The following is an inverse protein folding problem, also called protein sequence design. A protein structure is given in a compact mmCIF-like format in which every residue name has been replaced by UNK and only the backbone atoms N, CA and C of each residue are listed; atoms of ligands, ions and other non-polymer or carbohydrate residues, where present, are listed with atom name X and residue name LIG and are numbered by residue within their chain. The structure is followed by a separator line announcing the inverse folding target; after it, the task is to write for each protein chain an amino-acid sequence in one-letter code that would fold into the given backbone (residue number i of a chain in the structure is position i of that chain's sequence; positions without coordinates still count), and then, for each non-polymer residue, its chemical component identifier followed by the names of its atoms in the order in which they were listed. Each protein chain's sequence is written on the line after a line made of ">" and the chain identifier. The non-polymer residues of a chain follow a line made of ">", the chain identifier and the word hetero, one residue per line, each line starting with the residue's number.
data_IF_529061771864
#
_entry.id   IF_529061771864
#
_cell.length_a   1.000
_cell.length_b   1.000
_cell.length_c   1.000
_cell.angle_alpha   90.00
_cell.angle_beta   90.00
_cell.angle_gamma   90.00
#
_symmetry.space_group_name_H-M   'P 1'
#
loop_
_entity.id
_entity.type
_entity.pdbx_description
1 polymer ?
#
# COMPACT_ATOMS: atom_id res chain seq x y z
N UNK A 1 17.05 16.20 15.79
CA UNK A 1 18.48 16.59 15.68
C UNK A 1 19.26 15.56 14.36
N UNK A 2 19.77 16.09 13.97
CA UNK A 2 20.26 15.40 12.52
C UNK A 2 21.10 14.43 12.69
N UNK A 3 21.07 13.23 12.22
CA UNK A 3 21.68 11.95 12.47
C UNK A 3 22.38 11.20 11.46
N UNK A 4 22.78 12.27 10.31
CA UNK A 4 24.20 11.95 9.37
C UNK A 4 23.49 11.99 8.18
N UNK A 5 22.19 12.19 8.17
CA UNK A 5 21.57 11.79 6.53
C UNK A 5 20.57 12.83 6.28
N UNK A 6 20.64 13.27 4.80
CA UNK A 6 19.26 13.99 4.58
C UNK A 6 18.10 13.29 4.71
N UNK A 7 17.73 12.41 4.69
CA UNK A 7 16.37 11.88 4.65
C UNK A 7 15.67 11.73 6.30
N UNK A 8 14.66 13.13 5.40
CA UNK A 8 13.85 12.94 6.73
C UNK A 8 12.82 13.52 7.01
N UNK A 9 11.31 12.72 7.35
CA UNK A 9 11.34 11.35 8.54
C UNK A 9 12.19 10.40 7.33
N UNK A 10 13.17 9.85 8.60
CA UNK A 10 13.63 8.87 8.09
C UNK A 10 12.18 7.19 8.26
N UNK A 11 11.37 7.33 8.37
CA UNK A 11 10.11 6.46 8.40
C UNK A 11 8.97 6.61 8.15
N UNK A 12 8.28 5.91 7.71
CA UNK A 12 6.68 6.41 7.54
C UNK A 12 5.84 6.67 9.07
N UNK A 13 4.56 7.29 8.92
CA UNK A 13 4.09 7.73 10.27
C UNK A 13 3.00 7.68 10.17
N UNK A 14 2.04 7.82 10.53
CA UNK A 14 0.08 7.84 10.81
C UNK A 14 0.36 9.54 10.01
N UNK A 15 1.61 10.48 10.31
CA UNK A 15 1.55 11.70 10.30
C UNK A 15 2.63 12.09 8.57
N UNK A 16 3.31 10.98 8.25
CA UNK A 16 4.21 10.85 7.31
C UNK A 16 3.84 9.67 6.22
N UNK A 17 2.98 10.04 4.97
CA UNK A 17 2.55 9.11 4.36
C UNK A 17 3.19 8.81 3.21
N UNK A 18 4.28 10.11 2.80
CA UNK A 18 5.39 9.59 1.76
C UNK A 18 6.51 10.72 2.63
N UNK A 19 7.85 9.67 1.99
CA UNK A 19 9.33 10.16 2.09
C UNK A 19 10.25 10.15 0.97
N UNK A 20 11.36 11.13 0.96
CA UNK A 20 12.21 10.74 -0.59
C UNK A 20 13.45 10.16 0.47
N UNK A 21 13.81 9.18 -0.12
CA UNK A 21 14.91 8.45 0.18
C UNK A 21 16.29 8.65 -0.16
N UNK A 22 17.18 9.07 0.50
CA UNK A 22 18.26 9.08 -0.21
C UNK A 22 19.33 8.58 0.10
N UNK A 23 20.25 7.66 -1.08
CA UNK A 23 20.71 6.36 -1.21
C UNK A 23 22.48 6.92 -1.77
N UNK A 24 23.32 6.23 -1.11
CA UNK A 24 24.40 6.51 -1.09
C UNK A 24 25.08 5.49 -1.62
N UNK A 25 25.70 4.87 -2.97
CA UNK A 25 27.04 4.01 -2.94
C UNK A 25 27.99 4.84 -4.51
N UNK A 26 28.94 3.95 -3.69
CA UNK A 26 29.97 4.13 -5.03
C UNK A 26 30.30 2.80 -5.72
N UNK A 27 30.85 3.25 -7.12
CA UNK A 27 30.80 2.64 -7.99
C UNK A 27 31.60 2.62 -9.02
N UNK A 28 32.71 1.98 -9.12
CA UNK A 28 33.97 2.07 -9.97
C UNK A 28 34.55 3.52 -9.36
N UNK A 29 34.77 4.05 -8.40
CA UNK A 29 35.30 5.27 -7.81
C UNK A 29 34.08 6.41 -8.28
N UNK A 30 33.27 5.88 -8.60
CA UNK A 30 32.07 7.09 -8.70
C UNK A 30 31.43 7.33 -7.77
N UNK A 31 30.71 8.38 -7.00
CA UNK A 31 29.60 8.74 -5.95
C UNK A 31 28.64 8.44 -6.53
N UNK A 32 26.98 7.74 -6.45
CA UNK A 32 26.08 7.71 -6.93
C UNK A 32 25.02 8.17 -5.41
N UNK A 33 24.14 8.57 -6.09
CA UNK A 33 23.40 9.75 -5.28
C UNK A 33 21.80 9.60 -5.77
N UNK A 34 21.31 8.52 -5.03
CA UNK A 34 20.02 7.84 -5.51
C UNK A 34 18.85 8.65 -4.75
N UNK A 35 17.89 9.39 -5.41
CA UNK A 35 16.78 9.87 -4.83
C UNK A 35 15.37 9.43 -5.40
N UNK A 36 14.69 8.57 -4.81
CA UNK A 36 13.38 7.79 -4.83
C UNK A 36 12.17 8.44 -3.78
N UNK A 37 10.58 8.90 -4.22
CA UNK A 37 10.12 8.81 -3.50
C UNK A 37 9.30 7.70 -3.23
N UNK A 38 9.47 7.79 -1.88
CA UNK A 38 8.86 6.16 -1.76
C UNK A 38 7.79 6.38 -0.56
N UNK A 39 6.28 5.44 -0.31
CA UNK A 39 5.37 5.28 0.14
C UNK A 39 4.19 4.12 -0.40
N UNK A 40 2.92 4.40 -0.14
CA UNK A 40 2.16 2.98 -0.45
C UNK A 40 2.50 3.21 -1.80
N UNK A 41 2.12 1.44 -1.94
CA UNK A 41 2.60 1.25 -3.68
C UNK A 41 1.45 1.21 -4.57
N UNK A 42 0.16 1.27 -3.72
CA UNK A 42 -1.15 0.70 -3.95
C UNK A 42 -1.28 -0.90 -4.72
N UNK A 43 -0.61 -1.80 -4.14
CA UNK A 43 -0.52 -3.00 -4.65
C UNK A 43 -1.85 -3.37 -5.44
N UNK A 44 -1.82 -4.44 -6.23
CA UNK A 44 -3.26 -5.40 -6.78
C UNK A 44 -3.11 -6.03 -6.31
N UNK A 45 -2.39 -6.79 -5.79
CA UNK A 45 -2.35 -7.72 -4.73
C UNK A 45 -2.04 -7.09 -3.13
N UNK A 46 -2.44 -6.45 -2.63
CA UNK A 46 -2.22 -6.04 -1.75
C UNK A 46 -2.55 -6.75 -0.17
N UNK A 47 -1.43 -7.43 0.30
CA UNK A 47 -1.57 -8.14 1.83
C UNK A 47 -2.64 -7.46 3.06
N UNK A 48 -2.19 -5.92 3.06
CA UNK A 48 -3.05 -5.19 4.15
C UNK A 48 -4.43 -5.08 3.88
N UNK A 49 -4.70 -5.82 2.64
CA UNK A 49 -6.29 -5.95 2.51
C UNK A 49 -6.88 -7.54 2.49
N UNK A 50 -5.66 -8.09 2.32
CA UNK A 50 -6.02 -9.94 2.64
C UNK A 50 -5.94 -10.06 3.93
N UNK A 51 -5.26 -9.36 4.98
CA UNK A 51 -5.16 -10.00 6.62
C UNK A 51 -6.03 -9.02 7.34
N UNK A 52 -7.13 -7.65 6.46
CA UNK A 52 -7.79 -7.36 7.51
C UNK A 52 -9.17 -7.64 7.73
N UNK A 53 -9.55 -7.98 9.25
CA UNK A 53 -10.17 -8.76 9.82
C UNK A 53 -11.57 -7.89 9.31
N UNK A 54 -11.78 -6.75 9.66
CA UNK A 54 -12.80 -5.64 9.27
C UNK A 54 -13.12 -5.52 8.40
N UNK A 55 -12.61 -6.05 6.89
CA UNK A 55 -12.70 -5.68 5.86
C UNK A 55 -12.64 -3.59 5.36
N UNK A 56 -11.62 -3.20 6.42
CA UNK A 56 -11.53 -1.86 5.94
C UNK A 56 -10.67 -1.63 5.20
N UNK A 57 -10.07 -2.21 4.87
CA UNK A 57 -8.96 -2.11 3.10
C UNK A 57 -9.65 -2.52 2.46
N UNK A 58 -9.43 -1.65 1.12
CA UNK A 58 -10.11 -2.00 -0.56
C UNK A 58 -9.58 -1.49 -1.66
N UNK A 59 -9.86 -2.17 -2.42
CA UNK A 59 -9.49 -1.24 -3.89
C UNK A 59 -10.58 -0.48 -4.53
N UNK A 60 -10.46 0.84 -4.47
CA UNK A 60 -11.14 2.38 -5.04
C UNK A 60 -11.44 1.33 -6.58
N UNK A 61 -12.64 2.06 -7.30
CA UNK A 61 -12.66 2.43 -8.43
C UNK A 61 -11.34 2.88 -9.75
N UNK A 62 -10.66 3.41 -8.69
CA UNK A 62 -9.59 3.67 -9.59
C UNK A 62 -8.22 2.79 -9.60
N UNK A 63 -8.31 1.76 -8.77
CA UNK A 63 -7.62 0.86 -8.91
C UNK A 63 -6.65 1.00 -7.59
N UNK A 64 -6.58 2.11 -6.86
CA UNK A 64 -5.69 2.43 -5.79
C UNK A 64 -6.30 1.67 -4.32
N UNK A 65 -5.09 1.48 -3.11
CA UNK A 65 -5.78 1.17 -2.30
C UNK A 65 -6.50 2.04 -1.37
N UNK A 66 -7.79 2.08 -0.13
CA UNK A 66 -7.93 3.33 0.51
C UNK A 66 -8.35 2.42 1.97
N UNK A 67 -8.32 2.91 3.08
CA UNK A 67 -8.71 2.44 4.16
C UNK A 67 -10.17 3.60 4.62
N UNK A 68 -10.85 2.72 4.94
CA UNK A 68 -12.12 3.07 5.95
C UNK A 68 -11.84 2.95 6.80
N UNK A 69 -12.04 4.74 7.76
CA UNK A 69 -11.37 4.82 9.09
C UNK A 69 -12.69 4.54 9.76
N UNK A 70 -13.80 4.28 9.48
CA UNK A 70 -15.27 3.95 10.24
C UNK A 70 -15.51 2.23 10.38
N UNK A 71 -14.48 1.87 9.63
CA UNK A 71 -14.60 0.14 9.44
C UNK A 71 -13.31 -0.67 10.44
N UNK A 72 -12.33 0.62 10.69
CA UNK A 72 -11.06 0.33 11.19
C UNK A 72 -11.44 -0.07 12.47
N UNK A 73 -10.90 -1.47 12.94
CA UNK A 73 -10.49 -1.56 14.51
C UNK A 73 -9.35 -1.73 15.04
N UNK A 74 -8.71 -0.43 14.51
CA UNK A 74 -7.15 -0.64 15.57
C UNK A 74 -6.31 -1.69 15.50
N UNK A 75 -6.96 -2.97 14.88
CA UNK A 75 -6.04 -4.03 15.51
C UNK A 75 -4.38 -4.06 14.76
N UNK A 76 -3.87 -3.23 13.92
CA UNK A 76 -2.84 -3.54 13.33
C UNK A 76 -2.14 -4.58 12.21
N UNK A 77 -3.12 -5.31 11.67
CA UNK A 77 -2.45 -6.52 11.16
C UNK A 77 -1.92 -5.89 9.97
N UNK A 78 -2.72 -4.76 9.12
CA UNK A 78 -2.30 -4.62 8.16
C UNK A 78 -0.93 -3.66 7.85
N UNK A 79 -0.49 -3.48 8.85
CA UNK A 79 0.52 -2.77 9.47
C UNK A 79 1.82 -3.64 9.32
N UNK A 80 1.90 -4.73 10.20
CA UNK A 80 2.43 -5.40 10.65
C UNK A 80 2.74 -6.61 9.03
N UNK A 81 2.34 -6.80 8.07
CA UNK A 81 1.65 -7.22 7.15
C UNK A 81 2.33 -6.71 5.74
N UNK A 82 2.42 -5.38 5.63
CA UNK A 82 2.80 -4.40 4.69
C UNK A 82 4.05 -4.93 3.86
N UNK A 83 3.79 -5.38 2.83
CA UNK A 83 4.76 -6.05 2.43
C UNK A 83 5.97 -4.91 2.02
N UNK A 84 6.02 -3.50 1.98
CA UNK A 84 6.83 -2.17 1.74
C UNK A 84 6.52 -1.11 2.82
N UNK A 85 6.11 -2.10 4.20
CA UNK A 85 6.14 -1.29 5.86
C UNK A 85 6.06 0.34 5.65
N UNK A 86 5.03 0.60 4.81
CA UNK A 86 4.28 1.92 4.88
C UNK A 86 3.38 2.71 5.48
N UNK A 87 2.72 1.54 6.00
CA UNK A 87 1.30 1.59 7.18
C UNK A 87 1.72 2.07 8.20
N UNK A 88 1.08 4.00 8.51
CA UNK A 88 1.54 4.11 10.01
C UNK A 88 -0.08 3.69 10.63
N UNK A 89 0.03 4.07 11.90
CA UNK A 89 -0.88 3.58 12.94
C UNK A 89 -1.00 5.16 13.63
N UNK A 90 -2.40 5.59 13.34
CA UNK A 90 -2.53 6.91 14.87
C UNK A 90 -3.19 5.94 16.17
N UNK A 91 -2.47 6.11 16.86
CA UNK A 91 -2.56 5.87 18.24
C UNK A 91 -3.54 6.77 19.10
N UNK A 92 -3.77 8.01 18.66
CA UNK A 92 -5.33 8.74 19.18
C UNK A 92 -6.61 8.14 18.36
N UNK A 93 -6.09 8.23 17.45
CA UNK A 93 -7.71 7.96 16.32
C UNK A 93 -8.16 6.46 16.03
N UNK A 94 -7.04 5.42 16.63
CA UNK A 94 -7.17 4.17 16.57
C UNK A 94 -7.42 4.00 15.11
N UNK A 95 -6.97 4.10 13.90
CA UNK A 95 -6.59 3.48 12.85
C UNK A 95 -5.65 3.82 12.01
N UNK A 96 -5.37 2.68 10.96
CA UNK A 96 -4.03 2.73 10.16
C UNK A 96 -4.54 4.09 9.34
N UNK A 97 -3.56 4.46 8.66
CA UNK A 97 -3.10 5.84 7.89
C UNK A 97 -1.45 5.45 7.16
N UNK A 98 -1.81 6.12 5.73
CA UNK A 98 -1.17 5.83 4.62
C UNK A 98 -1.68 6.89 3.16
N UNK A 99 -0.53 7.03 2.80
CA UNK A 99 -0.86 7.38 1.36
C UNK A 99 -2.14 7.23 0.94
N UNK A 100 -2.98 7.72 0.62
CA UNK A 100 -4.46 7.30 -0.27
C UNK A 100 -4.41 7.63 -1.17
N UNK A 101 -3.25 7.87 -2.79
CA UNK A 101 -3.40 8.24 -3.93
C UNK A 101 -4.05 9.72 -4.05
N UNK A 102 -4.53 10.41 -2.74
CA UNK A 102 -5.11 11.34 -3.17
C UNK A 102 -6.38 11.40 -3.45
N UNK A 103 -7.05 10.30 -3.03
CA UNK A 103 -8.37 9.72 -3.46
C UNK A 103 -9.42 11.02 -3.57
N UNK A 104 -9.43 12.14 -2.78
CA UNK A 104 -10.39 13.06 -2.43
C UNK A 104 -10.11 14.06 -4.03
N UNK A 105 -9.10 13.83 -4.43
CA UNK A 105 -8.34 14.71 -5.29
C UNK A 105 -8.26 14.29 -6.44
N UNK A 106 -8.52 12.87 -6.95
CA UNK A 106 -8.71 12.11 -8.20
C UNK A 106 -10.48 12.10 -8.22
N UNK A 107 -10.90 11.52 -7.31
CA UNK A 107 -12.48 11.49 -7.50
C UNK A 107 -12.81 12.84 -8.02
N UNK A 108 -12.09 13.91 -8.14
CA UNK A 108 -12.69 14.99 -8.73
C UNK A 108 -12.12 15.56 -9.72
N UNK A 109 -11.15 14.57 -10.69
CA UNK A 109 -10.34 14.94 -11.67
C UNK A 109 -9.39 15.67 -11.44
N UNK A 110 -8.69 15.94 -10.15
CA UNK A 110 -7.50 16.17 -10.22
C UNK A 110 -6.69 15.69 -9.67
N UNK A 111 -4.68 16.25 -10.06
CA UNK A 111 -3.99 15.51 -9.73
C UNK A 111 -3.72 15.51 -8.96
N UNK A 112 -3.01 14.30 -8.26
CA UNK A 112 -2.34 14.21 -6.48
C UNK A 112 -1.15 15.54 -6.21
N UNK A 113 -1.82 15.58 -5.25
CA UNK A 113 -0.62 16.84 -4.77
C UNK A 113 0.64 16.49 -4.69
N UNK A 114 1.90 15.69 -4.63
CA UNK A 114 2.98 15.26 -5.00
C UNK A 114 3.13 14.88 -6.52
N UNK A 115 2.34 14.85 -7.14
CA UNK A 115 2.54 15.08 -8.50
C UNK A 115 2.60 16.40 -9.14
N UNK A 116 1.44 16.98 -8.92
CA UNK A 116 1.56 18.84 -9.22
C UNK A 116 2.08 19.65 -8.91
N UNK A 117 2.95 19.36 -7.24
CA UNK A 117 4.00 20.09 -6.51
C UNK A 117 5.15 19.82 -7.28
N UNK A 118 5.67 18.54 -8.01
CA UNK A 118 6.71 18.24 -8.19
C UNK A 118 7.52 19.14 -9.71
N UNK A 119 8.78 19.83 -9.26
CA UNK A 119 9.39 20.80 -10.28
C UNK A 119 9.60 20.54 -11.52
N UNK A 120 10.61 18.97 -11.39
CA UNK A 120 10.88 18.61 -12.27
C UNK A 120 10.07 17.79 -13.14
N UNK A 121 9.25 17.18 -12.84
CA UNK A 121 8.33 16.41 -13.36
C UNK A 121 8.70 14.85 -13.31
N UNK A 122 9.31 14.92 -12.41
CA UNK A 122 9.99 13.86 -11.99
C UNK A 122 8.40 12.36 -11.54
N UNK A 123 7.43 13.30 -10.81
CA UNK A 123 6.40 12.32 -10.52
C UNK A 123 5.35 12.60 -11.26
N UNK A 124 5.31 11.69 -12.55
CA UNK A 124 4.25 12.19 -13.39
C UNK A 124 2.59 11.32 -12.55
N UNK A 125 1.37 11.91 -13.06
CA UNK A 125 0.27 10.69 -12.63
C UNK A 125 -0.74 10.85 -14.08
N UNK A 126 -1.67 9.92 -14.02
CA UNK A 126 -2.12 9.58 -15.63
C UNK A 126 -2.61 8.31 -15.92
N UNK A 127 -3.13 7.52 -16.67
CA UNK A 127 -4.18 6.39 -16.67
C UNK A 127 -2.75 5.41 -16.90
N UNK A 128 -2.72 4.17 -16.13
CA UNK A 128 -1.42 3.58 -16.35
C UNK A 128 -0.94 2.89 -17.28
N UNK A 129 -1.56 2.28 -18.29
CA UNK A 129 -0.98 2.70 -19.77
C UNK A 129 0.01 3.05 -20.25
N UNK A 130 -0.82 4.74 -20.14
CA UNK A 130 0.03 5.64 -20.93
C UNK A 130 1.35 6.00 -20.22
N UNK A 131 1.60 6.02 -18.45
CA UNK A 131 2.48 5.78 -18.53
C UNK A 131 3.57 5.00 -18.22
N UNK A 132 3.06 3.64 -18.17
CA UNK A 132 3.76 2.25 -18.76
C UNK A 132 4.34 2.61 -20.33
N UNK A 133 3.54 3.28 -20.76
CA UNK A 133 4.38 3.22 -22.36
C UNK A 133 5.50 4.17 -22.49
N UNK A 134 5.07 5.39 -21.48
CA UNK A 134 6.25 6.49 -21.33
C UNK A 134 6.96 6.47 -20.53
N UNK A 135 7.48 5.39 -19.68
CA UNK A 135 8.61 4.46 -19.29
C UNK A 135 9.28 3.42 -20.11
N UNK A 136 8.60 2.94 -20.90
CA UNK A 136 9.42 2.09 -21.26
C UNK A 136 10.31 3.13 -22.77
N UNK A 137 9.10 3.82 -23.25
CA UNK A 137 10.63 5.24 -23.86
C UNK A 137 11.45 5.59 -23.33
N UNK A 138 11.29 6.20 -22.05
CA UNK A 138 12.15 6.95 -21.31
C UNK A 138 13.44 5.75 -20.82
N UNK A 139 13.15 4.53 -20.53
CA UNK A 139 14.04 3.11 -20.09
C UNK A 139 14.91 3.22 -21.61
N UNK A 140 14.47 2.81 -22.26
CA UNK A 140 15.00 3.14 -24.03
C UNK A 140 15.97 3.78 -24.27
N UNK A 141 15.75 5.43 -23.97
CA UNK A 141 16.31 6.27 -24.05
C UNK A 141 18.11 6.32 -23.02
N UNK A 142 17.53 5.77 -21.46
CA UNK A 142 18.39 5.24 -20.24
C UNK A 142 19.43 4.29 -21.20
N UNK A 143 18.95 3.23 -21.67
CA UNK A 143 19.55 1.72 -22.37
C UNK A 143 20.80 2.50 -23.11
N UNK A 144 19.99 3.19 -24.03
CA UNK A 144 21.22 3.81 -25.05
C UNK A 144 22.39 4.78 -24.60
N UNK A 145 21.81 5.14 -23.47
CA UNK A 145 22.91 6.34 -22.84
C UNK A 145 24.40 5.53 -22.07
N UNK A 146 23.61 4.12 -21.92
CA UNK A 146 24.77 3.28 -21.07
C UNK A 146 24.27 2.86 -19.69
N UNK A 147 22.76 3.27 -19.33
CA UNK A 147 22.37 2.64 -18.18
C UNK A 147 21.64 1.66 -18.28
N UNK A 148 22.54 0.37 -18.40
CA UNK A 148 22.39 -1.09 -18.58
C UNK A 148 21.63 -1.68 -17.09
N UNK A 149 21.87 -1.58 -15.99
CA UNK A 149 20.41 -1.84 -15.12
C UNK A 149 19.61 -1.19 -14.88
N UNK A 150 19.10 -0.34 -15.97
CA UNK A 150 18.01 0.61 -16.10
C UNK A 150 16.69 -0.28 -16.28
N UNK A 151 15.54 0.14 -15.23
CA UNK A 151 14.61 -1.13 -15.36
C UNK A 151 13.19 -0.22 -14.89
N UNK A 152 11.87 -0.92 -15.13
CA UNK A 152 10.93 -0.02 -14.59
C UNK A 152 10.61 -1.14 -13.16
N UNK A 153 10.19 -0.38 -12.38
CA UNK A 153 10.00 -1.17 -11.28
C UNK A 153 8.20 -0.60 -10.74
N UNK A 154 7.68 -2.09 -10.61
CA UNK A 154 5.65 -1.95 -10.17
C UNK A 154 5.14 -2.24 -11.45
N UNK A 155 5.45 -2.90 -12.68
CA UNK A 155 4.60 -2.96 -13.88
C UNK A 155 3.98 -4.47 -13.38
N UNK A 156 4.87 -5.85 -12.85
CA UNK A 156 4.45 -7.25 -12.72
C UNK A 156 4.12 -7.48 -11.00
N UNK A 157 5.19 -6.65 -10.09
CA UNK A 157 5.62 -6.94 -8.81
C UNK A 157 3.53 -6.65 -8.19
N UNK A 158 3.92 -7.90 -7.57
CA UNK A 158 2.45 -7.60 -6.86
C UNK A 158 1.25 -7.95 -7.92
N UNK A 159 0.63 -8.05 -8.95
CA UNK A 159 0.00 -7.75 -9.57
C UNK A 159 -0.54 -6.94 -9.91
N UNK A 160 1.08 -6.06 -10.38
CA UNK A 160 1.10 -4.57 -10.89
C UNK A 160 0.80 -3.63 -9.50
N UNK A 161 1.32 -2.61 -9.83
CA UNK A 161 1.82 -1.60 -8.91
C UNK A 161 0.74 -0.23 -8.97
N UNK A 162 0.08 0.65 -8.44
CA UNK A 162 -0.47 1.63 -8.32
C UNK A 162 0.64 2.91 -8.82
N UNK A 163 1.88 2.56 -7.80
CA UNK A 163 3.27 3.47 -8.24
C UNK A 163 4.00 2.75 -9.10
N UNK A 164 4.46 3.31 -10.00
CA UNK A 164 5.48 3.05 -11.09
C UNK A 164 6.75 4.15 -11.03
N UNK A 165 7.83 3.40 -11.54
CA UNK A 165 9.25 4.04 -11.21
C UNK A 165 9.85 3.31 -12.33
N UNK A 166 10.84 4.85 -13.14
CA UNK A 166 11.72 4.31 -13.68
C UNK A 166 13.10 4.54 -13.30
N UNK A 167 13.92 3.55 -12.78
CA UNK A 167 15.02 3.26 -12.13
C UNK A 167 16.74 3.00 -13.18
N UNK A 168 17.24 3.95 -13.05
CA UNK A 168 18.87 3.63 -13.45
C UNK A 168 19.81 2.41 -12.86
N UNK A 169 19.46 2.10 -11.78
CA UNK A 169 19.93 0.78 -11.49
C UNK A 169 18.77 -0.14 -10.66
N UNK A 170 19.51 -1.23 -10.25
CA UNK A 170 18.37 -2.22 -9.65
C UNK A 170 17.71 -1.75 -8.13
N UNK A 171 16.27 -2.09 -8.04
CA UNK A 171 15.54 -1.26 -7.03
C UNK A 171 16.12 -1.82 -5.76
N UNK A 172 17.17 -3.15 -5.43
CA UNK A 172 17.89 -2.71 -4.06
C UNK A 172 18.69 -1.75 -3.76
N UNK A 173 19.49 -0.92 -4.81
CA UNK A 173 20.20 0.20 -5.01
C UNK A 173 19.29 1.50 -4.33
N UNK A 174 18.36 1.29 -4.88
CA UNK A 174 17.00 2.00 -4.11
C UNK A 174 16.34 2.02 -2.51
N UNK A 175 17.01 0.99 -1.97
CA UNK A 175 16.08 0.36 -0.93
C UNK A 175 14.58 -0.38 -1.31
N UNK A 176 14.60 -0.16 -2.54
CA UNK A 176 13.15 -1.55 -2.88
C UNK A 176 13.42 -2.76 -2.78
N UNK A 177 11.97 -3.35 -2.59
CA UNK A 177 12.33 -4.86 -3.10
C UNK A 177 12.53 -5.56 -4.15
N UNK A 178 13.42 -6.40 -4.45
CA UNK A 178 13.48 -6.64 -6.10
C UNK A 178 12.58 -7.93 -6.54
N UNK A 179 11.77 -8.94 -5.62
CA UNK A 179 10.79 -9.51 -5.47
C UNK A 179 9.94 -9.79 -4.04
N UNK A 180 8.89 -8.50 -4.33
CA UNK A 180 7.78 -8.35 -3.10
C UNK A 180 7.05 -9.51 -3.40
N UNK A 181 6.95 -10.09 -2.51
CA UNK A 181 5.45 -10.96 -2.55
C UNK A 181 4.60 -11.09 -1.46
N UNK A 182 3.27 -11.43 -1.45
CA UNK A 182 2.35 -11.50 -0.54
C UNK A 182 2.74 -12.70 0.73
N UNK A 183 3.06 -13.03 1.75
CA UNK A 183 3.19 -14.16 2.57
C UNK A 183 2.17 -15.21 2.14
N UNK A 184 2.07 -16.43 2.14
CA UNK A 184 1.97 -17.76 2.23
C UNK A 184 0.46 -17.60 2.87
N UNK A 185 1.25 -17.74 4.64
CA UNK A 185 0.15 -17.35 5.66
C UNK A 185 -0.93 -16.04 5.23
N UNK A 186 -0.73 -14.80 4.88
CA UNK A 186 -1.77 -13.85 4.72
C UNK A 186 -2.87 -14.22 3.22
N UNK A 187 -2.45 -15.15 2.62
CA UNK A 187 -3.19 -15.60 1.39
C UNK A 187 -4.33 -16.84 1.96
N UNK A 188 -3.63 -17.75 3.10
CA UNK A 188 -4.48 -18.75 4.04
C UNK A 188 -5.29 -17.73 4.77
N UNK A 189 -4.48 -17.02 5.77
CA UNK A 189 -5.89 -16.10 6.47
C UNK A 189 -6.92 -15.52 5.82
N UNK A 190 -6.68 -15.13 4.77
CA UNK A 190 -8.05 -14.30 3.55
C UNK A 190 -9.36 -15.67 3.72
N UNK A 191 -8.37 -16.74 3.30
CA UNK A 191 -9.46 -17.98 2.79
C UNK A 191 -9.81 -18.61 3.82
N UNK A 192 -9.26 -18.38 5.63
CA UNK A 192 -10.08 -18.81 6.15
C UNK A 192 -11.26 -18.26 7.37
N UNK A 193 -10.67 -17.15 7.50
CA UNK A 193 -10.81 -16.02 8.57
C UNK A 193 -12.49 -15.67 7.90
N UNK A 194 -12.54 -15.36 6.62
CA UNK A 194 -13.89 -14.79 5.91
C UNK A 194 -14.91 -16.01 6.31
N UNK A 195 -15.01 -17.45 5.79
CA UNK A 195 -16.06 -18.29 5.67
C UNK A 195 -16.26 -18.48 7.27
N UNK A 196 -15.06 -18.56 8.25
CA UNK A 196 -15.50 -18.93 9.72
C UNK A 196 -15.68 -17.55 10.50
N UNK A 197 -16.03 -15.98 9.93
CA UNK A 197 -16.45 -14.95 10.22
C UNK A 197 -18.19 -15.56 10.32
N UNK A 198 -18.17 -15.69 8.55
CA UNK A 198 -20.09 -15.88 9.10
C UNK A 198 -20.16 -16.85 9.41
N UNK A 199 -19.91 -18.28 9.50
CA UNK A 199 -20.33 -18.82 10.78
C UNK A 199 -20.45 -18.98 11.96
N UNK A 200 -19.43 -18.45 12.70
CA UNK A 200 -19.62 -17.51 13.26
C UNK A 200 -20.91 -16.80 14.12
N UNK A 201 -21.07 -15.84 13.41
CA UNK A 201 -21.85 -15.13 12.86
C UNK A 201 -23.34 -15.77 13.03
N UNK A 202 -23.28 -16.62 12.14
CA UNK A 202 -25.23 -17.24 11.81
C UNK A 202 -24.65 -18.38 13.29
N UNK A 203 -24.07 -18.92 13.51
CA UNK A 203 -24.59 -20.31 14.64
C UNK A 203 -24.63 -19.08 15.74
N UNK A 204 -24.06 -18.25 16.06
CA UNK A 204 -25.28 -16.82 16.86
C UNK A 204 -25.97 -16.55 17.40
N UNK A 205 -26.11 -16.02 15.86
CA UNK A 205 -27.60 -15.43 15.64
C UNK A 205 -28.70 -17.11 15.66
N UNK A 206 -28.13 -17.72 15.55
CA UNK A 206 -29.36 -19.27 15.30
C UNK A 206 -29.46 -19.41 16.88
N UNK A 207 -28.02 -19.27 18.11
CA UNK A 207 -28.36 -19.87 19.41
C UNK A 207 -29.39 -18.54 20.17
N UNK A 208 -29.09 -17.70 19.59
CA UNK A 208 -29.96 -16.22 20.21
C UNK A 208 -31.60 -16.80 19.73
N UNK A 209 -31.78 -17.29 18.87
CA UNK A 209 -32.84 -17.33 18.12
C UNK A 209 -33.55 -18.52 18.97
N UNK A 210 -32.79 -19.68 18.86
CA UNK A 210 -33.47 -21.11 20.09
C UNK A 210 -33.48 -19.93 21.21
N UNK A 211 -32.90 -19.38 21.77
CA UNK A 211 -33.18 -19.20 23.44
C UNK A 211 -33.96 -18.01 23.60
N UNK A 212 -34.17 -17.39 22.55
CA UNK A 212 -35.69 -16.25 21.96
C UNK A 212 -36.86 -16.80 22.45
N UNK A 213 -36.87 -18.44 21.84
CA UNK A 213 -37.86 -19.06 21.27
C UNK A 213 -38.57 -19.89 22.37
N UNK A 214 -37.40 -20.55 23.45
CA UNK A 214 -37.85 -21.13 25.00
C UNK A 214 -37.92 -19.76 25.48
N UNK A 215 -37.39 -18.59 25.91
CA UNK A 215 -38.10 -17.55 26.29
C UNK A 215 -39.36 -17.12 26.25
N UNK A 216 -40.13 -17.23 24.87
CA UNK A 216 -41.45 -16.67 24.76
C UNK A 216 -42.41 -18.03 25.00
N UNK A 217 -42.38 -19.47 24.83
CA UNK A 217 -42.43 -20.73 25.51
C UNK A 217 -42.85 -20.46 26.63
N UNK A 218 -42.02 -20.14 27.71
CA UNK A 218 -41.98 -19.48 29.23
C UNK A 218 -43.31 -18.49 29.30
N UNK A 219 -43.01 -17.36 28.49
CA UNK A 219 -44.14 -16.45 29.11
C UNK A 219 -45.59 -16.59 28.87
N UNK A 220 -46.03 -17.86 28.05
CA UNK A 220 -47.17 -17.68 27.19
C UNK A 220 -47.97 -19.31 28.27
N UNK A 221 -47.29 -19.69 29.22
CA UNK A 221 -47.81 -20.18 30.23
C UNK A 221 -48.27 -19.75 31.75
N UNK A 222 -48.39 -18.53 31.81
CA UNK A 222 -48.46 -17.43 33.10
C UNK A 222 -50.59 -17.15 32.49
#
# INVERSE_FOLDING_TARGET
>A
TFTGTYENPPQFSPITWTKIAFNEYEDNGRLHWLFSKQGCMHCGDAACIKVCPAGAIYHTEFGTVAVDTKKCIGCNYCAANCTYNVMGFDQVAHVARKCTFCLDRISNGLTPACAKTCPTGAITYGERSNLIDLAERRLAELKRAGKTEANIYGVEELNGLGMIYLLEDRPAKYGLLENPRVSTAAHIWSYIFKPVRVLVVMAMAFALWFNRKESKGESGKQ
#
